data_IF_007820590763
#
_entry.id   IF_007820590763
#
_cell.length_a   1.000
_cell.length_b   1.000
_cell.length_c   1.000
_cell.angle_alpha   90.00
_cell.angle_beta   90.00
_cell.angle_gamma   90.00
#
_symmetry.space_group_name_H-M   'P 1'
#
loop_
_entity.id
_entity.type
_entity.pdbx_description
1 polymer ?
#
# COMPACT_ATOMS: atom_id res chain seq x y z
N UNK A 1 12.88 -7.94 -11.28
CA UNK A 1 11.98 -8.22 -10.17
C UNK A 1 11.84 -9.71 -10.67
N UNK A 2 11.26 -10.43 -9.68
CA UNK A 2 11.03 -12.01 -9.99
C UNK A 2 9.33 -12.19 -9.90
N UNK A 3 8.65 -13.27 -10.46
CA UNK A 3 7.49 -14.12 -10.13
C UNK A 3 7.37 -14.61 -8.34
N UNK A 4 6.72 -13.70 -7.92
CA UNK A 4 6.79 -14.48 -6.50
C UNK A 4 5.43 -14.24 -6.02
N UNK A 5 3.89 -13.61 -6.72
CA UNK A 5 2.74 -13.91 -6.43
C UNK A 5 2.12 -14.79 -7.31
N UNK A 6 1.62 -15.76 -6.02
CA UNK A 6 0.28 -17.30 -6.84
C UNK A 6 -1.21 -16.15 -6.75
N UNK A 7 -1.42 -16.49 -7.73
CA UNK A 7 -3.24 -16.24 -7.92
C UNK A 7 -4.00 -16.93 -8.68
N UNK A 8 -4.88 -17.77 -8.27
CA UNK A 8 -5.38 -18.52 -8.65
C UNK A 8 -6.71 -18.18 -8.62
N UNK A 9 -7.16 -17.16 -10.13
CA UNK A 9 -8.21 -16.95 -11.29
C UNK A 9 -8.09 -16.75 -12.57
N UNK A 10 -9.41 -17.07 -13.11
CA UNK A 10 -9.77 -17.15 -14.29
C UNK A 10 -8.85 -15.84 -15.21
N UNK A 11 -9.13 -14.85 -14.74
CA UNK A 11 -8.72 -13.49 -15.85
C UNK A 11 -7.67 -12.76 -15.18
N UNK A 12 -6.47 -13.44 -15.31
CA UNK A 12 -4.98 -12.94 -14.47
C UNK A 12 -4.01 -12.93 -15.68
N UNK A 13 -3.15 -12.06 -15.85
CA UNK A 13 -2.34 -11.77 -16.66
C UNK A 13 -0.69 -11.91 -15.70
N UNK A 14 0.41 -12.55 -15.95
CA UNK A 14 1.25 -12.04 -15.32
C UNK A 14 2.21 -11.19 -16.13
N UNK A 15 2.86 -10.33 -15.94
CA UNK A 15 3.80 -9.79 -16.34
C UNK A 15 5.33 -9.40 -15.74
N UNK A 16 6.41 -9.83 -16.40
CA UNK A 16 7.83 -9.86 -15.81
C UNK A 16 9.00 -8.66 -16.22
N UNK A 17 9.79 -8.35 -15.31
CA UNK A 17 10.87 -7.37 -16.06
C UNK A 17 11.60 -8.07 -16.75
N UNK A 18 12.43 -7.53 -17.36
CA UNK A 18 13.53 -8.04 -18.56
C UNK A 18 14.55 -7.04 -18.42
N UNK A 19 15.81 -7.94 -18.17
CA UNK A 19 17.18 -7.46 -17.98
C UNK A 19 17.28 -7.11 -19.09
N UNK A 20 18.30 -5.80 -19.43
CA UNK A 20 19.07 -5.43 -21.10
C UNK A 20 20.06 -6.74 -21.72
N UNK A 21 20.19 -6.69 -22.13
CA UNK A 21 21.17 -7.51 -23.35
C UNK A 21 22.27 -7.22 -22.86
N UNK A 22 23.33 -7.30 -23.10
CA UNK A 22 25.03 -7.60 -22.93
C UNK A 22 25.25 -5.83 -23.77
N UNK A 23 24.32 -5.77 -24.48
CA UNK A 23 24.77 -4.39 -25.38
C UNK A 23 23.49 -3.09 -25.19
N UNK A 24 22.72 -3.58 -24.01
CA UNK A 24 21.62 -2.37 -23.62
C UNK A 24 20.42 -2.68 -24.37
N UNK A 25 19.92 -3.09 -24.65
CA UNK A 25 18.59 -3.55 -25.81
C UNK A 25 17.80 -4.74 -24.96
N UNK A 26 16.80 -3.98 -25.34
CA UNK A 26 15.66 -5.13 -24.55
C UNK A 26 15.19 -4.88 -23.37
N UNK A 27 15.35 -4.24 -22.69
CA UNK A 27 14.95 -4.00 -21.37
C UNK A 27 13.63 -3.74 -20.78
N UNK A 28 12.75 -4.61 -20.41
CA UNK A 28 11.36 -3.87 -20.01
C UNK A 28 11.31 -3.81 -18.45
N UNK A 29 11.18 -2.44 -18.34
CA UNK A 29 10.99 -1.84 -16.85
C UNK A 29 9.45 -2.47 -15.93
N UNK A 30 9.51 -2.41 -14.78
CA UNK A 30 8.06 -2.04 -13.99
C UNK A 30 7.17 -0.88 -15.01
N UNK A 31 7.75 0.23 -15.26
CA UNK A 31 7.30 0.96 -15.43
C UNK A 31 6.59 0.67 -17.00
N UNK A 32 7.45 0.11 -17.81
CA UNK A 32 6.64 -0.26 -19.20
C UNK A 32 5.60 -1.15 -19.10
N UNK A 33 6.12 -2.11 -18.02
CA UNK A 33 4.85 -3.43 -18.30
C UNK A 33 3.39 -2.43 -17.11
N UNK A 34 3.47 -1.24 -16.87
CA UNK A 34 2.43 -1.00 -16.14
C UNK A 34 1.75 -0.57 -16.92
N UNK A 35 2.32 0.40 -18.13
CA UNK A 35 1.95 1.47 -18.72
C UNK A 35 0.98 0.43 -19.75
N UNK A 36 1.76 -0.54 -20.39
CA UNK A 36 1.42 -1.36 -21.05
C UNK A 36 -0.01 -2.34 -20.51
N UNK A 37 0.03 -2.59 -19.40
CA UNK A 37 -1.27 -3.59 -18.54
C UNK A 37 -2.51 -2.05 -18.34
N UNK A 38 -2.28 -0.91 -18.61
CA UNK A 38 -3.68 -0.01 -18.33
C UNK A 38 -4.38 0.26 -20.18
N UNK A 39 -3.80 -0.88 -21.29
CA UNK A 39 -4.42 -0.72 -22.24
C UNK A 39 -5.57 -2.33 -22.41
N UNK A 40 -4.64 -3.08 -21.15
CA UNK A 40 -5.95 -4.34 -21.21
C UNK A 40 -6.93 -3.70 -19.96
N UNK A 41 -7.22 -2.63 -19.67
CA UNK A 41 -8.49 -2.37 -18.94
C UNK A 41 -9.08 -3.15 -17.18
N UNK A 42 -7.88 -3.77 -17.16
CA UNK A 42 -7.55 -4.41 -15.98
C UNK A 42 -8.31 -3.68 -14.35
N UNK A 43 -8.95 -4.72 -14.09
CA UNK A 43 -9.94 -4.13 -12.76
C UNK A 43 -8.96 -4.42 -11.66
N UNK A 44 -7.74 -4.91 -11.67
CA UNK A 44 -7.18 -4.48 -10.49
C UNK A 44 -5.70 -5.06 -11.15
N UNK A 45 -4.67 -3.88 -10.33
CA UNK A 45 -3.50 -3.96 -10.94
C UNK A 45 -2.16 -4.49 -9.36
N UNK A 46 -1.40 -5.49 -9.58
CA UNK A 46 -0.67 -5.43 -8.36
C UNK A 46 0.72 -5.80 -8.86
N UNK A 47 1.16 -4.50 -8.17
CA UNK A 47 2.90 -4.58 -8.75
C UNK A 47 3.46 -5.13 -6.93
N UNK A 48 4.34 -6.11 -7.30
CA UNK A 48 5.15 -6.42 -6.45
C UNK A 48 5.86 -6.25 -5.45
N UNK A 49 6.97 -4.80 -5.98
CA UNK A 49 7.54 -3.97 -4.91
C UNK A 49 7.66 -2.79 -6.38
N UNK A 50 7.35 -1.49 -5.57
CA UNK A 50 7.25 -0.07 -6.40
C UNK A 50 8.79 0.57 -5.67
N UNK A 51 9.98 0.60 -6.59
CA UNK A 51 11.60 0.92 -6.09
C UNK A 51 11.80 2.02 -7.08
N UNK A 52 11.10 2.38 -7.96
CA UNK A 52 11.56 3.51 -8.65
C UNK A 52 10.94 4.28 -9.23
N UNK A 53 10.75 4.87 -10.89
CA UNK A 53 10.11 5.51 -11.39
C UNK A 53 8.72 5.36 -11.40
N UNK A 54 8.14 4.12 -11.37
CA UNK A 54 6.86 3.32 -11.60
C UNK A 54 5.97 3.58 -10.56
N UNK A 55 6.43 4.07 -10.11
CA UNK A 55 5.70 5.24 -8.62
C UNK A 55 4.61 6.17 -9.14
N UNK A 56 5.33 6.83 -9.68
CA UNK A 56 3.92 7.74 -10.60
C UNK A 56 3.40 7.25 -11.45
N UNK A 57 3.72 6.16 -12.27
CA UNK A 57 2.23 6.00 -13.25
C UNK A 57 1.71 4.63 -12.34
N UNK A 58 1.66 4.24 -11.45
CA UNK A 58 1.04 3.86 -10.20
C UNK A 58 -0.11 4.37 -9.88
N UNK A 59 0.67 5.79 -9.37
CA UNK A 59 -0.42 7.03 -8.97
C UNK A 59 -1.01 7.54 -9.88
N UNK A 60 -1.00 7.80 -10.96
CA UNK A 60 -1.49 7.83 -11.91
C UNK A 60 -2.82 7.19 -12.46
N UNK A 61 -2.62 5.49 -12.38
CA UNK A 61 -3.53 4.47 -12.65
C UNK A 61 -4.15 4.51 -11.83
N UNK A 62 -4.13 4.42 -10.50
CA UNK A 62 -4.82 4.93 -9.37
C UNK A 62 -5.96 5.96 -9.12
N UNK A 63 -5.36 7.19 -10.08
CA UNK A 63 -6.16 8.07 -10.23
C UNK A 63 -7.15 8.17 -11.22
N UNK A 64 -6.67 7.26 -11.78
CA UNK A 64 -7.26 7.50 -13.79
C UNK A 64 -8.41 5.99 -14.02
N UNK A 65 -8.96 5.75 -12.61
CA UNK A 65 -10.34 5.06 -12.69
C UNK A 65 -9.74 3.35 -12.43
N UNK A 66 -8.79 3.20 -12.21
CA UNK A 66 -7.92 1.72 -11.79
C UNK A 66 -7.48 1.99 -10.61
N UNK A 67 -9.02 1.70 -9.45
CA UNK A 67 -8.77 1.86 -8.18
C UNK A 67 -8.68 0.67 -7.40
N UNK A 68 -8.55 -0.33 -8.60
CA UNK A 68 -8.26 -1.48 -7.66
C UNK A 68 -6.86 -2.11 -7.86
N UNK A 69 -5.80 -0.98 -7.55
CA UNK A 69 -4.20 -1.15 -7.39
C UNK A 69 -3.82 -1.46 -6.37
N UNK A 70 -2.99 -2.24 -6.05
CA UNK A 70 -2.29 -2.68 -4.64
C UNK A 70 -1.04 -3.04 -5.32
N UNK A 71 0.42 -2.55 -4.33
CA UNK A 71 1.65 -2.54 -4.12
C UNK A 71 2.61 -2.83 -2.75
N UNK A 72 3.53 -3.30 -2.76
CA UNK A 72 5.00 -2.96 -1.88
C UNK A 72 5.69 -2.10 -1.42
N UNK A 73 5.82 -1.75 -0.74
CA UNK A 73 6.97 -0.66 -0.42
C UNK A 73 7.84 -0.30 0.79
N UNK A 74 9.18 -0.47 0.92
CA UNK A 74 9.52 -0.38 2.04
C UNK A 74 10.06 1.11 2.80
N UNK A 75 8.84 0.85 4.32
CA UNK A 75 8.79 1.54 4.92
C UNK A 75 8.65 1.05 6.41
N UNK A 76 9.02 2.29 7.31
CA UNK A 76 9.17 2.05 8.45
C UNK A 76 7.81 2.68 9.78
N UNK A 77 6.94 3.48 8.79
CA UNK A 77 5.74 3.44 9.36
C UNK A 77 4.91 3.82 8.19
N UNK A 78 3.33 3.81 7.94
CA UNK A 78 2.20 4.45 7.29
C UNK A 78 2.87 5.75 6.77
N UNK A 79 3.06 6.66 7.47
CA UNK A 79 2.95 8.01 7.12
C UNK A 79 4.34 8.35 5.89
N UNK A 80 5.64 7.06 6.54
CA UNK A 80 6.62 7.52 5.76
C UNK A 80 6.71 6.35 4.45
N UNK A 81 6.02 5.18 4.58
CA UNK A 81 5.36 4.92 3.16
C UNK A 81 4.53 5.94 2.02
N UNK A 82 4.18 6.96 2.40
CA UNK A 82 3.81 7.74 1.59
C UNK A 82 4.73 8.41 1.44
N UNK A 83 5.56 9.16 2.31
CA UNK A 83 6.93 9.76 1.67
C UNK A 83 7.82 9.50 0.84
N UNK A 84 7.83 8.42 1.30
CA UNK A 84 8.42 7.50 0.34
C UNK A 84 8.17 7.20 -1.44
N UNK A 85 6.54 7.10 -1.37
CA UNK A 85 6.16 6.84 -2.55
C UNK A 85 6.36 8.45 -3.19
N UNK A 86 6.31 9.41 -2.77
CA UNK A 86 6.27 10.45 -3.11
C UNK A 86 7.76 11.10 -3.76
N UNK A 87 9.01 10.40 -2.98
CA UNK A 87 10.18 10.58 -3.19
C UNK A 87 10.56 9.27 -4.52
N UNK A 88 9.89 8.54 -4.55
CA UNK A 88 10.24 7.74 -5.88
C UNK A 88 9.50 8.12 -6.71
N UNK A 89 8.47 8.60 -6.67
CA UNK A 89 7.46 9.22 -7.98
C UNK A 89 8.37 10.93 -8.42
N UNK A 90 8.65 11.81 -7.34
CA UNK A 90 9.28 13.00 -8.09
C UNK A 90 10.98 12.28 -9.33
N UNK A 91 11.06 11.08 -8.70
CA UNK A 91 12.94 11.09 -9.47
C UNK A 91 12.25 10.23 -11.15
N UNK A 92 10.88 10.42 -11.27
CA UNK A 92 10.10 10.33 -12.68
C UNK A 92 9.64 11.42 -12.94
N UNK A 93 11.14 12.07 -13.51
CA UNK A 93 10.57 13.33 -15.06
C UNK A 93 9.55 14.32 -14.95
N UNK A 94 8.84 14.63 -13.64
CA UNK A 94 7.72 14.99 -13.37
C UNK A 94 7.58 16.12 -13.48
N UNK A 95 7.11 17.20 -14.27
CA UNK A 95 7.09 18.53 -14.08
C UNK A 95 5.97 18.83 -13.09
N UNK A 96 5.21 18.05 -12.11
CA UNK A 96 4.32 18.64 -11.07
C UNK A 96 5.35 18.72 -10.27
N UNK A 97 4.21 19.50 -9.15
CA UNK A 97 4.33 20.25 -8.23
C UNK A 97 4.39 19.47 -7.27
N UNK A 98 5.75 19.64 -5.98
CA UNK A 98 5.69 19.05 -4.80
C UNK A 98 4.52 18.40 -4.37
N UNK A 99 3.36 19.65 -4.07
CA UNK A 99 1.93 19.95 -3.74
C UNK A 99 1.45 19.12 -4.31
N UNK A 100 1.04 19.26 -6.03
CA UNK A 100 0.45 18.30 -6.91
C UNK A 100 0.50 17.01 -6.53
N UNK A 101 1.66 16.50 -6.51
CA UNK A 101 2.12 15.50 -5.91
C UNK A 101 1.53 14.56 -5.00
N UNK A 102 2.15 15.37 -4.25
CA UNK A 102 1.09 14.74 -2.45
C UNK A 102 -0.17 14.91 -2.21
N UNK A 103 -1.36 16.16 -3.41
CA UNK A 103 -2.27 15.48 -3.38
C UNK A 103 -2.70 14.43 -4.14
N UNK A 104 -2.05 14.14 -5.69
CA UNK A 104 -2.32 12.85 -6.30
C UNK A 104 -2.15 11.80 -5.29
N UNK A 105 -0.99 11.68 -4.25
CA UNK A 105 -1.06 10.39 -3.64
C UNK A 105 -1.87 10.09 -2.53
N UNK A 106 -2.62 11.44 -1.88
CA UNK A 106 -3.65 11.08 -0.51
C UNK A 106 -4.69 10.99 -1.52
N UNK A 107 -5.02 11.20 -2.77
CA UNK A 107 -6.41 10.71 -3.15
C UNK A 107 -6.41 9.87 -3.41
N UNK A 108 -5.19 8.84 -3.84
CA UNK A 108 -4.63 7.54 -4.82
C UNK A 108 -4.50 6.10 -3.97
N UNK A 109 -4.35 6.91 -2.59
CA UNK A 109 -3.82 4.97 -1.27
C UNK A 109 -5.18 5.68 -0.44
N UNK A 110 -5.65 4.48 -0.28
CA UNK A 110 -7.09 4.14 0.49
C UNK A 110 -6.54 4.05 1.75
N UNK A 111 -5.78 3.10 1.75
CA UNK A 111 -5.29 1.92 3.39
C UNK A 111 -3.42 1.76 2.79
N UNK A 112 -3.00 1.53 3.79
CA UNK A 112 -1.83 1.51 4.13
C UNK A 112 -1.87 -0.07 5.23
N UNK A 113 -1.38 -1.08 4.43
CA UNK A 113 -1.67 -1.79 5.80
C UNK A 113 0.20 -2.86 5.93
N UNK A 114 0.67 -2.31 7.43
CA UNK A 114 2.01 -1.96 7.95
C UNK A 114 2.25 -3.55 8.39
N UNK A 115 3.43 -4.42 7.36
CA UNK A 115 3.75 -5.47 8.27
C UNK A 115 5.26 -5.08 8.71
N UNK A 116 5.54 -5.63 10.36
CA UNK A 116 7.05 -5.23 10.65
C UNK A 116 7.92 -6.59 11.10
N UNK A 117 9.03 -6.39 11.02
CA UNK A 117 9.68 -8.03 11.73
C UNK A 117 10.09 -7.52 13.31
N UNK A 118 9.18 -8.27 14.48
CA UNK A 118 10.23 -8.02 15.73
C UNK A 118 11.32 -8.55 15.88
N UNK A 119 11.41 -8.25 17.14
CA UNK A 119 12.70 -8.51 17.77
C UNK A 119 13.21 -10.05 18.37
N UNK A 120 11.71 -10.77 17.79
CA UNK A 120 11.45 -12.34 18.03
C UNK A 120 11.62 -13.42 16.79
N UNK A 121 12.14 -12.00 15.81
CA UNK A 121 11.84 -12.22 14.34
C UNK A 121 11.20 -12.52 13.41
N UNK A 122 9.48 -12.52 14.34
CA UNK A 122 8.56 -12.63 13.73
C UNK A 122 7.80 -12.07 12.50
N UNK A 123 7.34 -12.12 11.81
CA UNK A 123 6.88 -11.14 10.26
C UNK A 123 5.33 -10.53 10.90
N UNK A 124 4.78 -9.73 11.56
CA UNK A 124 3.26 -9.82 11.88
C UNK A 124 3.04 -8.09 11.43
N UNK A 125 1.45 -8.01 11.45
CA UNK A 125 0.85 -6.96 11.14
C UNK A 125 1.30 -5.77 11.81
N UNK A 126 1.55 -5.07 11.78
CA UNK A 126 1.59 -4.06 13.03
C UNK A 126 1.00 -2.73 12.79
N UNK A 127 0.03 -2.37 12.06
CA UNK A 127 -1.04 -1.14 11.74
C UNK A 127 -1.87 -1.72 10.79
N UNK A 128 -3.09 -0.79 10.26
CA UNK A 128 -3.73 -0.54 9.43
C UNK A 128 -4.09 0.93 9.25
N UNK A 129 -3.96 1.27 8.45
CA UNK A 129 -4.03 2.85 8.64
C UNK A 129 -4.74 3.47 7.21
N UNK A 130 -5.62 3.97 7.42
CA UNK A 130 -6.60 4.74 6.60
C UNK A 130 -5.77 6.36 5.77
N UNK A 131 -5.64 6.91 4.95
CA UNK A 131 -5.15 7.86 4.23
C UNK A 131 -5.74 8.80 4.08
N UNK A 132 -6.18 10.16 4.85
CA UNK A 132 -7.18 10.89 4.83
C UNK A 132 -7.08 11.98 3.90
N UNK A 133 -5.87 12.06 2.89
CA UNK A 133 -4.85 12.86 2.47
C UNK A 133 -4.56 13.82 2.46
N UNK A 134 -4.04 14.83 2.50
CA UNK A 134 -3.01 15.92 2.97
C UNK A 134 -3.90 17.04 4.08
N UNK A 135 -2.88 17.22 5.45
CA UNK A 135 -2.99 18.48 5.85
C UNK A 135 -2.88 19.64 6.05
N UNK A 136 -3.29 20.70 5.90
CA UNK A 136 -2.66 22.30 5.27
C UNK A 136 -0.96 22.45 5.63
N UNK A 137 -0.62 22.09 6.55
CA UNK A 137 0.97 21.84 7.22
C UNK A 137 2.10 21.23 5.92
N UNK A 138 1.57 20.23 4.82
CA UNK A 138 1.82 19.68 3.93
C UNK A 138 1.89 18.06 4.13
N UNK A 139 1.31 17.61 5.80
CA UNK A 139 2.15 16.50 6.29
C UNK A 139 0.65 15.69 5.64
N UNK A 140 0.85 14.09 5.38
CA UNK A 140 -0.05 13.42 4.93
C UNK A 140 -0.64 12.87 6.00
N UNK A 141 -2.27 13.05 5.94
CA UNK A 141 -3.53 12.62 6.91
C UNK A 141 -3.50 11.38 7.39
N UNK A 142 -2.98 10.42 8.30
CA UNK A 142 -2.86 8.93 8.53
C UNK A 142 -3.47 8.63 9.50
N UNK A 143 -4.68 7.76 9.34
CA UNK A 143 -5.21 7.35 10.95
C UNK A 143 -5.49 5.95 10.93
N UNK A 144 -4.94 5.61 12.31
CA UNK A 144 -4.86 4.11 12.60
C UNK A 144 -6.37 3.67 12.72
N UNK A 145 -6.65 2.38 12.04
CA UNK A 145 -7.66 1.71 12.24
C UNK A 145 -7.42 0.72 13.53
N UNK A 146 -6.40 -0.35 12.86
CA UNK A 146 -5.64 -1.15 14.18
C UNK A 146 -4.11 -1.30 13.65
N UNK A 147 -4.05 -1.72 15.36
CA UNK A 147 -3.00 -1.20 15.86
C UNK A 147 -2.28 -2.26 16.65
N UNK A 148 -1.09 -2.63 16.57
CA UNK A 148 -0.40 -3.59 17.65
C UNK A 148 -0.11 -3.34 19.05
N UNK A 149 -1.04 -3.86 19.66
CA UNK A 149 -1.33 -3.96 21.33
C UNK A 149 0.51 -4.39 22.08
N UNK A 150 0.72 -3.89 23.12
CA UNK A 150 1.90 -4.07 23.85
C UNK A 150 2.39 -5.39 23.19
N UNK A 151 3.06 -5.96 23.00
CA UNK A 151 4.37 -6.94 23.25
C UNK A 151 4.49 -7.43 24.49
N UNK A 152 4.25 -8.42 24.98
CA UNK A 152 4.71 -8.82 25.78
C UNK A 152 5.93 -10.12 25.33
N UNK A 153 6.70 -10.05 26.49
CA UNK A 153 7.94 -11.12 25.84
C UNK A 153 7.22 -12.29 26.82
N UNK A 154 7.66 -13.46 26.42
CA UNK A 154 6.96 -14.97 26.96
C UNK A 154 8.53 -15.64 27.59
N UNK A 155 8.24 -16.70 28.77
CA UNK A 155 9.60 -16.95 28.88
C UNK A 155 10.38 -17.87 28.12
N UNK A 156 9.23 -18.39 26.97
CA UNK A 156 10.38 -19.10 25.53
C UNK A 156 10.77 -18.08 24.71
N UNK A 157 11.02 -16.40 25.39
CA UNK A 157 11.70 -16.03 24.12
C UNK A 157 10.83 -15.17 22.69
N UNK A 158 9.55 -15.63 22.72
CA UNK A 158 8.35 -15.09 21.64
C UNK A 158 7.76 -13.84 22.11
N UNK A 159 7.24 -13.21 21.31
CA UNK A 159 6.67 -11.90 21.83
C UNK A 159 4.91 -12.55 21.35
N UNK A 160 4.17 -12.11 22.79
CA UNK A 160 2.40 -12.35 22.14
C UNK A 160 2.08 -11.08 22.63
N UNK A 161 1.06 -10.56 21.49
CA UNK A 161 0.19 -9.64 21.05
C UNK A 161 -0.56 -9.52 20.38
N UNK A 162 -1.40 -9.23 19.86
CA UNK A 162 -2.17 -8.83 18.58
C UNK A 162 -2.64 -7.33 18.17
N UNK A 163 -3.06 -7.23 16.31
CA UNK A 163 -3.47 -6.06 16.27
C UNK A 163 -5.08 -5.75 17.12
N UNK A 164 -5.21 -4.91 17.32
CA UNK A 164 -6.21 -4.31 18.07
C UNK A 164 -6.91 -3.00 17.48
N UNK A 165 -8.01 -2.76 17.47
CA UNK A 165 -8.71 -1.54 16.67
C UNK A 165 -8.93 -0.34 17.76
N UNK A 166 -8.43 0.20 17.08
CA UNK A 166 -7.94 1.66 17.98
C UNK A 166 -9.35 2.29 18.28
N UNK A 167 -10.60 2.32 17.93
CA UNK A 167 -11.83 3.09 18.02
C UNK A 167 -12.05 4.09 16.77
N UNK A 168 -11.08 4.11 15.53
CA UNK A 168 -11.69 5.08 14.64
C UNK A 168 -12.76 4.08 13.96
N UNK A 169 -13.53 4.86 13.30
CA UNK A 169 -14.40 4.07 12.44
C UNK A 169 -14.28 4.51 10.97
N UNK A 170 -13.43 3.80 9.64
CA UNK A 170 -12.63 4.29 8.93
C UNK A 170 -14.15 4.87 7.38
N UNK A 171 -13.77 5.89 7.13
CA UNK A 171 -14.45 7.14 6.41
C UNK A 171 -15.36 5.75 5.19
N UNK A 172 -14.76 5.04 4.66
CA UNK A 172 -15.37 3.78 3.87
C UNK A 172 -16.72 2.86 4.83
N UNK A 173 -16.57 3.36 5.97
CA UNK A 173 -17.90 2.42 6.82
C UNK A 173 -18.91 1.93 5.85
N UNK A 174 -19.49 3.16 5.29
CA UNK A 174 -21.10 3.13 4.85
C UNK A 174 -20.82 2.22 3.12
N UNK A 175 -19.42 2.53 2.56
CA UNK A 175 -19.43 1.64 1.52
C UNK A 175 -19.15 -0.13 2.11
N UNK A 176 -18.97 -0.81 3.12
CA UNK A 176 -18.60 -1.70 3.74
C UNK A 176 -19.83 -2.72 4.12
N UNK A 177 -20.93 -1.65 4.56
CA UNK A 177 -22.54 -1.84 4.78
C UNK A 177 -22.77 -2.18 3.47
N UNK A 178 -22.91 -0.90 2.89
CA UNK A 178 -23.49 -1.37 1.65
C UNK A 178 -23.34 -2.38 0.21
N UNK A 179 -22.12 -2.76 0.51
CA UNK A 179 -21.50 -4.24 -0.01
C UNK A 179 -21.76 -5.17 0.74
N UNK A 180 -22.59 -5.42 1.74
CA UNK A 180 -22.90 -6.39 2.93
C UNK A 180 -21.47 -7.24 3.41
N UNK A 181 -20.32 -6.32 2.72
CA UNK A 181 -19.06 -7.25 3.76
C UNK A 181 -19.58 -7.58 5.31
N UNK A 182 -19.32 -8.87 5.35
CA UNK A 182 -19.31 -9.13 7.01
C UNK A 182 -18.27 -8.79 7.63
N UNK A 183 -18.43 -7.76 7.84
CA UNK A 183 -17.08 -6.96 9.09
C UNK A 183 -17.63 -4.99 9.37
N UNK A 184 -18.63 -5.60 10.46
CA UNK A 184 -19.50 -4.58 10.90
C UNK A 184 -18.78 -3.35 11.61
N UNK A 185 -19.61 -2.61 12.47
CA UNK A 185 -18.81 -1.33 13.24
C UNK A 185 -18.26 -1.92 13.93
N UNK A 186 -18.94 -3.23 14.70
CA UNK A 186 -18.51 -3.48 16.10
C UNK A 186 -17.14 -4.13 15.91
N UNK A 187 -16.41 -4.45 14.95
CA UNK A 187 -14.88 -4.68 14.57
C UNK A 187 -13.85 -3.47 15.04
N UNK A 188 -14.48 -2.46 14.73
CA UNK A 188 -13.66 -1.00 15.11
C UNK A 188 -13.32 -0.85 16.66
N UNK A 189 -14.48 -1.51 17.58
CA UNK A 189 -14.86 -1.14 18.48
C UNK A 189 -13.44 -1.12 19.77
N UNK A 190 -12.79 0.19 19.87
CA UNK A 190 -11.85 -0.29 21.03
C UNK A 190 -12.35 -1.19 22.16
N UNK A 191 -11.33 -2.05 22.29
CA UNK A 191 -11.60 -3.10 23.21
C UNK A 191 -11.46 -2.90 24.67
N UNK A 192 -12.21 -3.12 25.77
CA UNK A 192 -12.00 -2.62 27.36
C UNK A 192 -10.10 -2.89 27.88
N UNK A 193 -10.03 -2.47 27.86
CA UNK A 193 -8.52 -3.23 28.16
C UNK A 193 -8.54 -4.07 29.69
N UNK A 194 -8.30 -5.26 29.47
CA UNK A 194 -8.25 -6.16 31.09
C UNK A 194 -7.20 -6.43 31.36
#
# INVERSE_FOLDING_TARGET
>A
DSSELKVEYEHVVFFETQMADEQGHGEVTIRDLLKSSLRLRPDRIIVGEVRGGEALELIQAMNTGHKGCLGTIHANSAPDALVRLEALAQGADSQLSEKALRHQIGSAIDVVVQISRYSDGSRRLASIAEVMGFAPDGSYHVESIYEMSRLLKMPDGKLKGQIEPTGTLPSFMEEIEDNQIPFGRSKFQKKPAA
#
